data_IF_402728309498
#
_entry.id   IF_402728309498
#
_cell.length_a   1.000
_cell.length_b   1.000
_cell.length_c   1.000
_cell.angle_alpha   90.00
_cell.angle_beta   90.00
_cell.angle_gamma   90.00
#
_symmetry.space_group_name_H-M   'P 1'
#
loop_
_entity.id
_entity.type
_entity.pdbx_description
1 polymer ?
#
# COMPACT_ATOMS: atom_id res chain seq x y z
N UNK A 1 -33.49 11.96 2.86
CA UNK A 1 -32.15 12.69 2.18
C UNK A 1 -30.95 12.39 2.64
N UNK A 2 -30.95 12.31 3.89
CA UNK A 2 -30.39 12.33 4.63
C UNK A 2 -29.78 10.60 4.66
N UNK A 3 -30.38 9.69 4.33
CA UNK A 3 -30.44 8.35 4.57
C UNK A 3 -29.52 7.85 3.16
N UNK A 4 -29.77 8.50 2.37
CA UNK A 4 -28.34 8.58 1.08
C UNK A 4 -27.11 9.18 0.95
N UNK A 5 -27.27 10.26 2.20
CA UNK A 5 -25.56 10.89 2.32
C UNK A 5 -25.13 9.86 3.08
N UNK A 6 -25.77 9.31 4.19
CA UNK A 6 -25.33 8.31 4.97
C UNK A 6 -24.93 7.02 4.50
N UNK A 7 -25.64 6.19 3.43
CA UNK A 7 -25.48 5.36 2.91
C UNK A 7 -24.21 5.50 1.72
N UNK A 8 -23.85 6.33 0.89
CA UNK A 8 -22.77 7.19 0.25
C UNK A 8 -21.37 6.91 1.09
N UNK A 9 -21.56 7.51 2.34
CA UNK A 9 -20.26 7.67 3.03
C UNK A 9 -20.37 6.21 3.77
N UNK A 10 -21.32 5.44 4.60
CA UNK A 10 -20.84 4.29 4.96
C UNK A 10 -19.93 3.25 3.76
N UNK A 11 -20.59 3.43 2.25
CA UNK A 11 -19.69 2.81 1.23
C UNK A 11 -18.34 3.08 1.06
N UNK A 12 -18.15 4.21 1.39
CA UNK A 12 -16.74 5.19 1.31
C UNK A 12 -15.59 4.19 2.26
N UNK A 13 -16.13 4.39 3.40
CA UNK A 13 -15.86 4.31 4.48
C UNK A 13 -15.48 2.46 4.42
N UNK A 14 -16.25 1.85 4.18
CA UNK A 14 -15.87 0.40 4.17
C UNK A 14 -14.97 0.24 3.26
N UNK A 15 -14.76 1.18 2.09
CA UNK A 15 -13.63 0.56 1.09
C UNK A 15 -12.33 1.35 1.01
N UNK A 16 -12.73 2.59 1.97
CA UNK A 16 -11.26 3.19 2.65
C UNK A 16 -10.82 2.08 3.70
N UNK A 17 -11.05 1.78 4.50
CA UNK A 17 -10.79 0.86 5.81
C UNK A 17 -10.36 -0.63 5.34
N UNK A 18 -11.05 -1.15 3.86
CA UNK A 18 -10.27 -2.05 3.18
C UNK A 18 -9.34 -1.90 2.81
N UNK A 19 -8.90 -0.81 2.20
CA UNK A 19 -8.11 -0.39 1.82
C UNK A 19 -6.71 0.36 2.70
N UNK A 20 -7.30 0.61 3.48
CA UNK A 20 -5.90 0.44 4.72
C UNK A 20 -5.74 -1.13 5.32
N UNK A 21 -6.76 -1.78 5.95
CA UNK A 21 -6.44 -2.89 6.38
C UNK A 21 -5.94 -3.88 5.49
N UNK A 22 -6.31 -3.55 4.10
CA UNK A 22 -5.82 -4.79 3.14
C UNK A 22 -4.75 -4.41 2.61
N UNK A 23 -3.85 -3.11 2.84
CA UNK A 23 -3.55 -2.69 2.01
C UNK A 23 -1.85 -1.89 2.60
N UNK A 24 -2.29 -0.79 3.34
CA UNK A 24 -1.54 0.27 3.63
C UNK A 24 -0.71 -0.56 5.21
N UNK A 25 -1.38 -1.38 5.62
CA UNK A 25 -0.99 -2.20 7.23
C UNK A 25 0.28 -2.91 6.86
N UNK A 26 0.14 -4.02 5.49
CA UNK A 26 1.03 -4.55 4.85
C UNK A 26 2.25 -4.49 4.26
N UNK A 27 2.20 -2.99 3.59
CA UNK A 27 3.10 -2.31 2.81
C UNK A 27 4.00 -2.10 4.17
N UNK A 28 3.39 -1.63 5.16
CA UNK A 28 3.79 -0.92 6.57
C UNK A 28 4.41 -2.04 7.59
N UNK A 29 4.09 -3.15 7.45
CA UNK A 29 5.05 -4.15 8.01
C UNK A 29 6.09 -4.78 7.38
N UNK A 30 5.78 -4.80 5.88
CA UNK A 30 7.23 -5.34 5.19
C UNK A 30 8.02 -4.12 5.30
N UNK A 31 7.63 -3.01 5.37
CA UNK A 31 9.05 -2.31 5.62
C UNK A 31 9.84 -1.77 6.82
N UNK A 32 8.62 -2.18 8.09
CA UNK A 32 9.04 -2.50 9.18
C UNK A 32 10.26 -3.70 9.23
N UNK A 33 9.41 -4.81 9.03
CA UNK A 33 10.58 -6.16 8.38
C UNK A 33 11.76 -6.02 7.95
N UNK A 34 11.80 -5.31 7.00
CA UNK A 34 13.09 -4.53 6.26
C UNK A 34 14.08 -4.08 7.10
N UNK A 35 13.30 -2.90 7.60
CA UNK A 35 14.43 -2.30 8.72
C UNK A 35 14.70 -2.82 9.71
N UNK A 36 14.23 -3.66 10.65
CA UNK A 36 14.92 -4.92 11.38
C UNK A 36 15.81 -5.96 10.37
N UNK A 37 15.37 -6.36 9.74
CA UNK A 37 16.22 -7.08 8.88
C UNK A 37 17.81 -6.43 8.49
N UNK A 38 17.51 -4.85 8.60
CA UNK A 38 18.75 -4.04 8.28
C UNK A 38 19.40 -4.21 9.33
N UNK A 39 18.67 -4.11 10.37
CA UNK A 39 19.56 -3.89 12.08
C UNK A 39 20.11 -5.09 12.04
N UNK A 40 19.55 -6.26 12.15
CA UNK A 40 20.22 -7.88 12.24
C UNK A 40 21.32 -7.86 11.56
N UNK A 41 21.15 -7.71 10.27
CA UNK A 41 22.42 -7.98 9.26
C UNK A 41 23.34 -6.69 9.97
N UNK A 42 23.38 -5.70 10.32
CA UNK A 42 24.40 -5.10 11.11
C UNK A 42 24.84 -5.67 12.36
N UNK A 43 24.07 -6.56 13.00
CA UNK A 43 24.60 -7.14 14.18
C UNK A 43 25.45 -8.43 14.07
N UNK A 44 24.94 -9.50 12.59
CA UNK A 44 25.40 -10.11 12.56
C UNK A 44 26.76 -10.18 11.60
N UNK A 45 27.19 -9.20 11.33
CA UNK A 45 28.44 -8.85 10.91
C UNK A 45 29.55 -7.92 11.49
N UNK A 46 29.02 -7.48 12.56
CA UNK A 46 29.73 -6.82 13.48
C UNK A 46 30.50 -8.31 14.89
N UNK A 47 29.81 -8.82 14.36
CA UNK A 47 30.13 -10.05 15.42
C UNK A 47 31.83 -10.53 15.27
N UNK A 48 33.10 -10.55 15.36
CA UNK A 48 34.28 -11.11 14.67
C UNK A 48 34.11 -12.53 14.95
N UNK A 49 33.96 -13.39 13.51
CA UNK A 49 33.87 -14.82 13.57
C UNK A 49 32.75 -15.05 13.25
N UNK A 50 31.57 -14.68 13.35
CA UNK A 50 30.25 -15.00 12.50
C UNK A 50 30.18 -14.46 11.36
N UNK A 51 30.62 -14.10 10.61
CA UNK A 51 31.33 -13.23 9.70
C UNK A 51 32.35 -14.29 8.67
N UNK A 52 33.01 -15.50 8.96
CA UNK A 52 33.96 -15.72 8.95
C UNK A 52 33.35 -17.62 8.31
N UNK A 53 32.24 -17.99 8.73
CA UNK A 53 31.64 -18.86 8.45
C UNK A 53 30.93 -19.26 6.68
N UNK A 54 31.39 -19.52 5.97
CA UNK A 54 30.68 -19.67 4.85
C UNK A 54 29.31 -20.08 4.79
N UNK A 55 28.74 -20.29 5.48
CA UNK A 55 27.09 -20.42 5.80
C UNK A 55 26.10 -19.27 6.06
N UNK A 56 25.86 -19.02 5.22
CA UNK A 56 24.59 -18.35 5.22
C UNK A 56 23.32 -18.18 6.03
N UNK A 57 23.02 -19.78 6.30
CA UNK A 57 22.11 -20.10 7.38
C UNK A 57 21.42 -19.23 8.29
N UNK A 58 22.21 -18.08 8.62
CA UNK A 58 22.50 -17.17 9.62
C UNK A 58 21.72 -16.04 9.46
N UNK A 59 21.83 -15.92 7.91
CA UNK A 59 20.27 -14.71 7.12
C UNK A 59 18.65 -15.51 7.34
N UNK A 60 18.75 -16.66 7.47
CA UNK A 60 17.10 -17.24 7.13
C UNK A 60 16.54 -16.68 8.62
N UNK A 61 15.17 -16.02 8.64
CA UNK A 61 14.60 -16.02 9.80
C UNK A 61 15.27 -14.29 10.41
N UNK A 62 15.94 -13.89 9.12
CA UNK A 62 16.19 -12.43 10.15
C UNK A 62 15.13 -11.03 9.79
N UNK A 63 13.87 -11.42 9.04
CA UNK A 63 13.42 -10.04 8.70
C UNK A 63 11.56 -10.56 10.27
N UNK A 64 12.19 -11.67 10.62
CA UNK A 64 10.53 -11.88 11.37
C UNK A 64 8.96 -11.73 10.85
N UNK A 65 9.40 -12.19 9.30
CA UNK A 65 8.17 -11.77 8.70
C UNK A 65 7.89 -12.64 7.72
N UNK A 66 6.98 -13.85 7.60
CA UNK A 66 7.12 -14.63 6.83
C UNK A 66 7.16 -14.74 5.33
N UNK A 67 6.93 -13.65 4.77
CA UNK A 67 7.37 -13.19 3.16
C UNK A 67 8.50 -13.04 2.90
N UNK A 68 9.01 -11.73 3.50
CA UNK A 68 10.44 -11.80 3.71
C UNK A 68 11.54 -12.90 3.98
N UNK A 69 10.91 -13.71 5.40
CA UNK A 69 11.76 -14.87 5.12
C UNK A 69 11.46 -16.21 4.56
N UNK A 70 10.45 -16.36 4.06
CA UNK A 70 10.33 -17.34 2.65
C UNK A 70 11.56 -16.70 1.65
N UNK A 71 11.40 -15.71 0.75
CA UNK A 71 12.12 -14.83 -0.27
C UNK A 71 13.70 -15.08 0.60
N UNK A 72 14.32 -14.94 1.42
CA UNK A 72 15.43 -14.91 2.23
C UNK A 72 15.78 -16.33 2.24
N UNK A 73 15.07 -17.19 2.31
CA UNK A 73 15.40 -18.77 2.62
C UNK A 73 15.50 -18.89 1.28
N UNK A 74 15.09 -19.30 0.13
CA UNK A 74 14.55 -19.11 -1.63
C UNK A 74 16.15 -18.91 -1.98
N UNK A 75 16.85 -17.51 -1.59
CA UNK A 75 18.24 -16.48 -1.94
C UNK A 75 19.26 -17.59 -1.34
N UNK A 76 19.10 -17.89 0.10
CA UNK A 76 20.19 -18.67 0.64
C UNK A 76 20.48 -20.05 0.35
N UNK A 77 19.21 -21.00 0.00
CA UNK A 77 19.14 -22.09 -0.78
C UNK A 77 19.82 -22.14 -2.12
N UNK A 78 19.53 -21.01 -3.02
CA UNK A 78 19.98 -21.12 -3.82
C UNK A 78 21.48 -20.57 -4.31
N UNK A 79 22.08 -19.95 -3.52
CA UNK A 79 23.12 -19.74 -3.07
C UNK A 79 24.22 -20.91 -2.45
N UNK A 80 23.48 -21.82 -1.66
CA UNK A 80 24.30 -23.01 -0.83
C UNK A 80 24.62 -23.96 -2.52
N UNK A 81 23.36 -24.28 -3.44
CA UNK A 81 23.39 -25.28 -4.12
C UNK A 81 24.19 -24.94 -5.37
N UNK A 82 24.44 -23.69 -6.14
CA UNK A 82 25.01 -22.92 -7.06
C UNK A 82 26.61 -22.22 -6.32
N UNK A 83 27.34 -23.20 -6.63
CA UNK A 83 29.20 -23.12 -5.92
C UNK A 83 29.78 -21.84 -7.25
N UNK A 84 29.23 -21.76 -8.13
CA UNK A 84 29.54 -20.68 -9.35
C UNK A 84 28.73 -19.19 -9.75
N UNK A 85 27.88 -18.92 -9.17
CA UNK A 85 27.12 -17.78 -9.39
C UNK A 85 26.87 -17.26 -8.26
N UNK A 86 27.49 -15.52 -8.10
CA UNK A 86 26.74 -14.91 -7.43
C UNK A 86 25.32 -14.27 -7.45
N UNK A 87 24.21 -15.05 -7.41
CA UNK A 87 23.08 -14.33 -6.90
C UNK A 87 23.14 -12.94 -6.39
N UNK A 88 22.48 -12.30 -6.72
CA UNK A 88 21.67 -10.85 -6.59
C UNK A 88 20.83 -11.06 -5.53
N UNK A 89 20.77 -10.52 -4.09
CA UNK A 89 19.61 -10.70 -3.49
C UNK A 89 18.33 -9.66 -3.82
N UNK A 90 18.46 -9.05 -4.71
CA UNK A 90 17.81 -8.45 -5.76
C UNK A 90 16.77 -9.08 -6.34
N UNK A 91 17.26 -10.41 -6.99
CA UNK A 91 16.48 -10.73 -7.62
C UNK A 91 15.11 -11.86 -6.38
N UNK A 92 15.72 -11.65 -5.57
CA UNK A 92 14.56 -12.25 -4.52
C UNK A 92 14.04 -11.30 -3.52
N UNK A 93 14.53 -10.73 -3.67
CA UNK A 93 13.96 -9.06 -2.54
C UNK A 93 13.69 -7.82 -3.10
N UNK A 94 12.72 -7.78 -4.09
CA UNK A 94 13.02 -6.20 -5.09
C UNK A 94 11.02 -5.88 -5.13
N UNK A 95 11.01 -4.85 -5.31
CA UNK A 95 10.13 -3.78 -5.83
C UNK A 95 9.00 -4.56 -6.68
N UNK A 96 9.05 -5.23 -7.58
CA UNK A 96 8.18 -5.93 -8.33
C UNK A 96 7.45 -7.20 -7.63
N UNK A 97 7.98 -7.65 -6.97
CA UNK A 97 7.35 -8.88 -6.15
C UNK A 97 6.99 -8.51 -4.56
N UNK A 98 7.25 -7.38 -4.18
CA UNK A 98 6.48 -7.04 -2.64
C UNK A 98 5.17 -6.17 -3.47
N UNK A 99 5.27 -5.65 -4.67
CA UNK A 99 3.79 -4.87 -5.46
C UNK A 99 3.33 -5.98 -5.53
N UNK A 100 3.16 -7.06 -6.14
CA UNK A 100 2.90 -8.41 -6.43
C UNK A 100 1.90 -8.89 -4.91
N UNK A 101 3.11 -8.90 -4.38
CA UNK A 101 2.80 -9.61 -2.89
C UNK A 101 0.99 -8.94 -2.29
N UNK A 102 1.67 -7.62 -2.37
CA UNK A 102 0.33 -6.57 -1.45
C UNK A 102 -0.38 -6.42 -2.56
N UNK A 103 -0.93 -6.55 -3.98
CA UNK A 103 -1.36 -6.36 -4.77
C UNK A 103 -1.87 -4.50 -5.00
N UNK A 104 -0.85 -3.74 -5.19
CA UNK A 104 -0.29 -2.76 -4.89
C UNK A 104 -1.24 -2.20 -6.38
N UNK A 105 -1.53 -2.67 -7.21
CA UNK A 105 -2.51 -2.52 -9.00
C UNK A 105 -4.04 -2.28 -7.88
N UNK A 106 -4.67 -2.97 -6.79
CA UNK A 106 -5.58 -2.80 -6.68
C UNK A 106 -5.80 -1.56 -5.62
N UNK A 107 -4.54 -2.09 -4.95
CA UNK A 107 -4.81 -0.57 -3.55
C UNK A 107 -4.80 0.91 -4.53
N UNK A 108 -4.09 0.86 -5.53
CA UNK A 108 -4.09 2.21 -6.68
C UNK A 108 -4.98 2.30 -7.30
N UNK A 109 -6.15 1.41 -7.90
CA UNK A 109 -7.67 1.98 -8.13
C UNK A 109 -8.49 2.71 -6.97
N UNK A 110 -8.33 2.66 -5.45
CA UNK A 110 -9.22 2.88 -4.79
C UNK A 110 -9.28 4.58 -4.95
N UNK A 111 -8.49 5.67 -5.27
CA UNK A 111 -8.90 6.51 -5.07
C UNK A 111 -9.99 7.24 -6.51
N UNK A 112 -9.59 6.22 -7.80
CA UNK A 112 -10.41 6.31 -8.54
C UNK A 112 -11.73 6.25 -8.64
N UNK A 113 -12.23 5.07 -7.42
CA UNK A 113 -13.40 4.22 -7.22
C UNK A 113 -13.95 5.37 -6.13
N UNK A 114 -13.17 6.05 -5.38
CA UNK A 114 -13.71 7.08 -4.63
C UNK A 114 -14.48 8.03 -5.17
N UNK A 115 -13.78 8.77 -6.56
CA UNK A 115 -13.93 10.04 -7.26
C UNK A 115 -14.98 9.36 -8.15
N UNK A 116 -14.96 8.39 -8.80
CA UNK A 116 -16.35 7.88 -9.42
C UNK A 116 -17.47 7.57 -8.18
N UNK A 117 -17.81 7.00 -7.69
CA UNK A 117 -18.57 7.17 -6.53
C UNK A 117 -19.38 8.38 -6.13
N UNK A 118 -18.27 9.46 -6.27
CA UNK A 118 -18.61 10.76 -5.64
C UNK A 118 -19.40 11.32 -6.79
N UNK A 119 -18.69 11.31 -8.50
CA UNK A 119 -19.32 11.69 -9.39
C UNK A 119 -21.03 10.83 -9.68
N UNK A 120 -20.81 9.71 -9.31
CA UNK A 120 -22.27 8.97 -9.59
C UNK A 120 -22.86 9.60 -8.54
N UNK A 121 -23.19 9.37 -7.13
CA UNK A 121 -23.66 10.77 -6.04
C UNK A 121 -24.04 11.79 -6.61
N UNK A 122 -23.66 12.87 -7.12
CA UNK A 122 -24.28 13.54 -7.97
C UNK A 122 -24.93 13.26 -8.52
N UNK A 123 -25.03 12.45 -10.36
CA UNK A 123 -25.76 12.25 -10.50
C UNK A 123 -27.29 11.33 -9.90
N UNK A 124 -27.39 10.78 -9.12
CA UNK A 124 -28.23 10.14 -8.37
C UNK A 124 -28.87 11.29 -7.54
N UNK A 125 -27.94 12.09 -6.82
CA UNK A 125 -28.62 13.55 -6.34
C UNK A 125 -29.46 14.15 -7.11
N UNK A 126 -29.06 14.57 -8.16
CA UNK A 126 -29.50 15.48 -9.40
C UNK A 126 -31.17 14.75 -10.34
N UNK A 127 -31.15 13.43 -10.11
CA UNK A 127 -32.01 12.61 -10.57
C UNK A 127 -33.22 12.92 -10.08
N UNK A 128 -32.72 12.31 -8.85
CA UNK A 128 -33.83 12.64 -7.56
C UNK A 128 -34.85 13.70 -7.27
N UNK A 129 -33.96 14.83 -7.39
CA UNK A 129 -34.44 16.21 -7.19
C UNK A 129 -35.19 16.64 -8.37
N UNK A 130 -34.76 16.11 -9.46
CA UNK A 130 -35.52 16.33 -10.62
C UNK A 130 -36.87 15.74 -10.63
N UNK A 131 -36.61 14.38 -10.32
CA UNK A 131 -37.66 13.74 -10.14
C UNK A 131 -39.13 14.00 -9.71
N UNK A 132 -39.08 15.04 -8.76
CA UNK A 132 -40.05 15.91 -7.04
C UNK A 132 -40.45 16.85 -8.06
N UNK A 133 -39.83 17.25 -9.51
CA UNK A 133 -40.29 18.82 -9.95
C UNK A 133 -41.37 18.97 -10.60
N UNK A 134 -42.18 19.39 -10.34
CA UNK A 134 -43.64 19.78 -10.86
C UNK A 134 -44.25 20.63 -11.29
N UNK A 135 -44.18 21.64 -12.49
CA UNK A 135 -44.74 22.80 -12.52
C UNK A 135 -46.08 22.74 -12.48
N UNK A 136 -46.83 22.05 -12.57
CA UNK A 136 -48.43 22.21 -12.45
C UNK A 136 -49.29 23.57 -11.87
N UNK A 137 -48.47 23.99 -10.80
CA UNK A 137 -49.49 25.38 -10.04
C UNK A 137 -47.92 26.15 -9.42
N UNK A 138 -48.47 27.37 -8.76
CA UNK A 138 -47.28 28.51 -8.08
C UNK A 138 -46.99 27.55 -7.02
N UNK A 139 -47.78 26.96 -6.08
CA UNK A 139 -47.57 25.89 -4.88
C UNK A 139 -46.88 24.77 -5.11
N UNK A 140 -47.19 24.43 -6.19
CA UNK A 140 -46.54 22.79 -6.23
C UNK A 140 -44.92 23.13 -6.79
N UNK A 141 -44.66 24.46 -7.81
CA UNK A 141 -43.73 24.71 -8.36
C UNK A 141 -42.65 25.03 -7.11
N UNK A 142 -43.39 25.96 -5.75
CA UNK A 142 -42.17 26.26 -4.87
C UNK A 142 -42.04 25.10 -3.78
N UNK A 143 -42.60 24.09 -3.84
CA UNK A 143 -42.33 22.89 -3.18
C UNK A 143 -41.00 21.56 -4.17
N UNK A 144 -41.70 21.86 -5.37
CA UNK A 144 -40.59 21.12 -6.62
C UNK A 144 -39.27 21.65 -6.31
N UNK A 145 -38.92 23.02 -6.23
CA UNK A 145 -37.62 24.18 -6.13
C UNK A 145 -36.98 23.58 -4.77
N UNK A 146 -37.82 23.72 -4.11
CA UNK A 146 -37.13 23.19 -2.36
C UNK A 146 -36.43 21.77 -2.74
N UNK A 147 -36.88 20.82 -3.16
CA UNK A 147 -37.16 19.35 -3.37
C UNK A 147 -35.76 19.38 -4.11
N UNK A 148 -35.89 19.83 -5.39
CA UNK A 148 -34.66 19.89 -6.17
C UNK A 148 -32.99 20.73 -5.68
N UNK A 149 -33.31 21.92 -4.97
CA UNK A 149 -32.37 22.21 -4.03
C UNK A 149 -31.94 21.12 -3.43
N UNK A 150 -32.97 20.39 -2.17
CA UNK A 150 -32.27 19.39 -1.49
C UNK A 150 -31.11 18.48 -2.05
N UNK A 151 -31.50 18.00 -3.62
CA UNK A 151 -31.34 16.70 -4.32
C UNK A 151 -29.82 17.44 -4.81
N UNK A 152 -29.56 19.10 -5.03
CA UNK A 152 -28.60 19.60 -5.70
C UNK A 152 -27.70 19.39 -4.21
N UNK A 153 -27.64 19.72 -3.05
CA UNK A 153 -26.92 19.41 -2.10
C UNK A 153 -26.41 18.18 -1.29
N UNK A 154 -27.35 17.25 -2.05
CA UNK A 154 -26.88 15.67 -1.80
C UNK A 154 -26.07 15.53 -2.62
N UNK A 155 -26.19 16.09 -3.78
CA UNK A 155 -25.12 15.75 -4.84
C UNK A 155 -23.95 16.63 -4.58
N UNK A 156 -23.55 17.71 -4.67
CA UNK A 156 -22.72 18.60 -4.00
C UNK A 156 -21.64 17.58 -2.69
N UNK A 157 -22.22 17.29 -1.79
CA UNK A 157 -21.40 16.33 -0.65
C UNK A 157 -21.40 15.00 -0.73
N UNK A 158 -21.57 14.31 -1.64
CA UNK A 158 -21.47 12.96 -2.42
C UNK A 158 -20.38 13.37 -3.26
N UNK A 159 -19.98 14.21 -3.78
CA UNK A 159 -18.48 14.55 -4.64
C UNK A 159 -17.71 15.22 -3.92
N UNK A 160 -18.15 16.21 -2.43
CA UNK A 160 -16.87 16.25 -1.80
C UNK A 160 -16.23 15.35 -1.13
N UNK A 161 -17.00 14.56 -0.70
CA UNK A 161 -16.90 13.17 -0.17
C UNK A 161 -15.42 11.95 -0.87
N UNK A 162 -16.12 11.99 -1.94
CA UNK A 162 -15.73 10.79 -3.06
C UNK A 162 -13.88 11.94 -2.87
N UNK A 163 -14.20 13.17 -3.83
CA UNK A 163 -12.87 13.65 -3.62
C UNK A 163 -11.62 13.83 -2.43
N UNK A 164 -12.62 13.60 -0.95
CA UNK A 164 -11.93 14.18 0.34
C UNK A 164 -11.32 12.53 0.53
N UNK A 165 -12.10 11.31 0.33
CA UNK A 165 -11.35 10.31 0.31
C UNK A 165 -10.08 9.54 -0.46
N UNK A 166 -10.58 10.01 -1.79
CA UNK A 166 -9.53 9.97 -2.82
C UNK A 166 -8.14 10.71 -2.26
N UNK A 167 -7.93 11.81 -2.02
CA UNK A 167 -7.16 12.84 -1.65
C UNK A 167 -6.64 12.03 -0.42
N UNK A 168 -7.00 11.96 0.51
CA UNK A 168 -6.44 11.48 1.90
C UNK A 168 -5.44 9.95 2.10
N UNK A 169 -6.62 9.25 0.73
CA UNK A 169 -6.09 7.75 0.46
C UNK A 169 -5.04 7.78 -0.42
N UNK A 170 -4.90 8.38 -1.17
CA UNK A 170 -3.29 9.01 -2.44
C UNK A 170 -2.64 9.41 -1.24
N UNK A 171 -2.44 9.86 -0.85
CA UNK A 171 -1.57 10.45 0.14
C UNK A 171 -0.71 9.50 1.31
N UNK A 172 -1.75 9.25 1.73
CA UNK A 172 -1.64 7.70 3.00
C UNK A 172 -0.30 7.06 2.17
N UNK A 173 -1.35 6.41 0.57
CA UNK A 173 -0.46 5.45 0.51
C UNK A 173 1.17 5.44 -0.33
N UNK A 174 0.89 6.75 -1.04
CA UNK A 174 2.63 7.33 -1.10
C UNK A 174 3.11 7.65 -0.17
N UNK A 175 2.77 8.16 1.18
CA UNK A 175 3.97 8.12 2.04
C UNK A 175 4.36 6.93 2.55
N UNK A 176 3.23 5.73 3.15
CA UNK A 176 3.65 4.00 2.96
C UNK A 176 4.22 3.49 2.34
N UNK A 177 4.41 3.53 0.89
CA UNK A 177 4.81 3.09 -0.23
C UNK A 177 6.70 4.22 -0.77
N UNK A 178 6.50 5.15 -0.47
CA UNK A 178 7.92 6.10 -0.20
C UNK A 178 8.83 5.12 1.01
N UNK A 179 8.27 5.17 2.02
CA UNK A 179 8.40 4.68 3.19
C UNK A 179 9.16 3.44 2.88
N UNK A 180 8.10 2.16 2.78
CA UNK A 180 8.50 1.18 2.27
C UNK A 180 10.15 0.77 1.38
N UNK A 181 10.31 1.52 0.26
CA UNK A 181 11.10 1.68 -0.90
C UNK A 181 12.33 2.14 -0.19
N UNK A 182 12.66 3.27 0.70
CA UNK A 182 13.31 3.75 0.93
C UNK A 182 14.47 2.58 2.43
N UNK A 183 13.47 2.07 3.01
CA UNK A 183 13.76 0.91 3.71
C UNK A 183 14.48 -0.12 2.76
N UNK A 184 13.79 -1.04 1.68
CA UNK A 184 14.24 -1.76 0.48
C UNK A 184 15.81 -0.97 0.06
N UNK A 185 15.56 -0.29 -0.34
CA UNK A 185 17.06 0.55 -0.66
C UNK A 185 18.14 0.27 0.40
N UNK A 186 17.60 1.03 1.44
CA UNK A 186 18.94 0.62 2.42
C UNK A 186 19.24 -0.58 2.97
N UNK A 187 18.13 -1.54 2.82
CA UNK A 187 18.53 -2.82 3.06
C UNK A 187 19.67 -3.55 1.74
N UNK A 188 19.40 -3.49 0.69
CA UNK A 188 19.96 -3.41 -0.58
C UNK A 188 21.21 -2.83 -0.56
N UNK A 189 21.66 -1.93 -0.15
CA UNK A 189 22.66 -0.96 -0.30
C UNK A 189 24.02 -1.54 1.05
N UNK A 190 23.24 -1.90 2.33
CA UNK A 190 23.85 -2.87 3.44
C UNK A 190 24.36 -3.95 3.38
N UNK A 191 23.33 -4.42 2.67
CA UNK A 191 23.47 -6.12 2.40
C UNK A 191 24.64 -6.45 1.06
N UNK A 192 24.74 -5.43 -0.08
CA UNK A 192 25.95 -5.60 -0.74
C UNK A 192 27.26 -5.08 -0.05
N UNK A 193 27.19 -3.99 0.23
CA UNK A 193 28.18 -3.53 1.06
C UNK A 193 28.94 -4.66 1.63
N UNK A 194 28.00 -5.39 2.62
CA UNK A 194 28.62 -6.32 3.79
C UNK A 194 28.73 -7.42 3.42
N UNK A 195 28.30 -8.01 2.19
CA UNK A 195 28.59 -9.22 1.15
C UNK A 195 29.96 -9.09 0.52
N UNK A 196 30.21 -7.96 -0.02
CA UNK A 196 31.50 -7.56 -0.76
C UNK A 196 32.48 -7.26 0.13
N UNK A 197 32.49 -6.87 1.51
CA UNK A 197 33.48 -6.92 3.17
C UNK A 197 33.57 -7.99 3.13
N UNK A 198 33.24 -9.17 2.95
CA UNK A 198 32.94 -10.56 3.25
C UNK A 198 33.93 -11.53 2.55
N UNK A 199 33.23 -11.13 1.09
CA UNK A 199 34.40 -11.68 -0.28
C UNK A 199 35.93 -11.37 -0.05
N UNK A 200 36.03 -10.12 -0.15
CA UNK A 200 37.46 -9.70 0.46
C UNK A 200 37.78 -10.39 1.48
N UNK A 201 37.58 -10.36 2.22
CA UNK A 201 38.18 -11.24 3.63
C UNK A 201 38.88 -12.55 3.62
N UNK A 202 37.49 -13.17 2.52
CA UNK A 202 37.68 -14.45 2.15
C UNK A 202 39.32 -14.69 1.09
N UNK A 203 39.27 -13.78 0.33
CA UNK A 203 40.34 -13.88 -0.37
C UNK A 203 41.47 -13.27 0.02
N UNK A 204 41.66 -12.88 1.41
CA UNK A 204 42.82 -12.27 2.24
C UNK A 204 43.84 -13.45 2.81
N UNK A 205 43.14 -14.27 3.04
CA UNK A 205 43.23 -15.77 3.94
C UNK A 205 43.73 -17.02 3.33
#
# INVERSE_FOLDING_TARGET
TMIYNFAFLAVMAVIYLAGLFGGMFRVDSIGEALARGTQELSSIFKIPGKAKSEDLSCLKGMFEHKYLDDRMDSFVDAMEKNQEGIGDVEDYINEDEIDLHVHKKILEMAPDIFTSLGILGTFIGLVWGLKSFEPSSYETMTTSVSALVDGIKVAFLTSIYGIAFALIYSSGMKSVYSGMDAKLRDFWRDFIFMYFRRLKASQET
#
